data_IF_405734698312
#
_entry.id   IF_405734698312
#
_cell.length_a   1.000
_cell.length_b   1.000
_cell.length_c   1.000
_cell.angle_alpha   90.00
_cell.angle_beta   90.00
_cell.angle_gamma   90.00
#
_symmetry.space_group_name_H-M   'P 1'
#
loop_
_entity.id
_entity.type
_entity.pdbx_description
1 polymer ?
#
# COMPACT_ATOMS: atom_id res chain seq x y z
N UNK A 1 -14.39 -5.36 -9.90
CA UNK A 1 -15.79 -5.08 -9.10
C UNK A 1 -16.02 -6.25 -8.65
N UNK A 2 -15.51 -7.34 -9.46
CA UNK A 2 -15.69 -8.95 -8.88
C UNK A 2 -15.80 -9.16 -7.47
N UNK A 3 -14.58 -8.63 -6.96
CA UNK A 3 -14.39 -9.13 -5.36
C UNK A 3 -15.20 -8.14 -4.33
N UNK A 4 -15.85 -7.28 -5.23
CA UNK A 4 -16.89 -6.14 -4.07
C UNK A 4 -18.29 -7.18 -4.47
N UNK A 5 -18.48 -7.84 -5.10
CA UNK A 5 -19.99 -8.67 -5.85
C UNK A 5 -20.27 -9.72 -5.46
N UNK A 6 -19.27 -10.31 -5.20
CA UNK A 6 -19.03 -12.08 -5.08
C UNK A 6 -18.58 -12.21 -3.29
N UNK A 7 -17.61 -11.18 -2.80
CA UNK A 7 -17.70 -11.23 -1.17
C UNK A 7 -16.10 -12.15 -1.24
N UNK A 8 -15.65 -12.77 -1.87
CA UNK A 8 -14.59 -13.51 -1.97
C UNK A 8 -13.52 -13.27 -1.10
N UNK A 9 -12.89 -13.96 0.11
CA UNK A 9 -11.62 -13.95 0.10
C UNK A 9 -10.71 -14.43 -0.76
N UNK A 10 -9.69 -13.42 -0.73
CA UNK A 10 -8.44 -13.56 -1.83
C UNK A 10 -7.30 -13.69 -0.45
N UNK A 11 -5.96 -14.19 -1.20
CA UNK A 11 -4.95 -14.85 -0.69
C UNK A 11 -3.91 -13.02 -0.83
N UNK A 12 -3.21 -13.16 -0.38
CA UNK A 12 -1.57 -12.09 0.07
C UNK A 12 -1.14 -12.19 -1.36
N UNK A 13 -0.82 -13.08 -2.12
CA UNK A 13 -0.47 -13.30 -3.85
C UNK A 13 -1.59 -12.20 -4.73
N UNK A 14 -2.68 -12.59 -4.68
CA UNK A 14 -3.41 -12.69 -5.52
C UNK A 14 -3.55 -10.63 -5.03
N UNK A 15 -3.98 -10.51 -3.70
CA UNK A 15 -4.18 -9.34 -3.57
C UNK A 15 -3.22 -8.25 -4.29
N UNK A 16 -1.26 -8.61 -4.33
CA UNK A 16 -0.31 -8.26 -4.91
C UNK A 16 -0.75 -7.91 -6.31
N UNK A 17 -1.00 -9.03 -7.27
CA UNK A 17 -1.28 -9.34 -8.42
C UNK A 17 -2.65 -7.97 -8.87
N UNK A 18 -3.67 -7.89 -7.98
CA UNK A 18 -4.59 -6.47 -8.37
C UNK A 18 -4.29 -5.30 -7.54
N UNK A 19 -3.19 -5.04 -7.21
CA UNK A 19 -2.37 -3.83 -6.88
C UNK A 19 -2.87 -3.52 -5.64
N UNK A 20 -3.62 -4.04 -4.78
CA UNK A 20 -3.99 -4.05 -3.19
C UNK A 20 -2.93 -3.60 -2.18
N UNK A 21 -1.76 -4.18 -2.51
CA UNK A 21 -0.83 -4.17 -1.86
C UNK A 21 0.66 -4.34 -3.06
N UNK A 22 1.47 -3.54 -2.08
CA UNK A 22 3.00 -3.31 -2.88
C UNK A 22 3.72 -4.56 -2.71
N UNK A 23 3.27 -5.54 -1.41
CA UNK A 23 4.75 -6.44 -1.54
C UNK A 23 3.55 -7.42 -0.74
N UNK A 24 4.46 -9.08 -0.29
CA UNK A 24 4.32 -9.99 0.54
C UNK A 24 5.33 -10.42 0.64
N UNK A 25 5.19 -10.48 2.03
CA UNK A 25 6.26 -11.45 2.94
C UNK A 25 6.38 -12.25 3.45
N UNK A 26 7.27 -13.25 3.58
CA UNK A 26 6.85 -14.55 5.23
C UNK A 26 5.96 -13.77 6.60
N UNK A 27 5.09 -14.00 7.00
CA UNK A 27 4.44 -13.40 8.12
C UNK A 27 5.54 -13.49 9.75
N UNK A 28 6.62 -14.26 9.89
CA UNK A 28 7.42 -14.01 10.70
C UNK A 28 8.25 -12.58 10.36
N UNK A 29 8.66 -12.33 9.45
CA UNK A 29 8.91 -10.83 8.57
C UNK A 29 8.74 -9.56 8.83
N UNK A 30 7.23 -9.75 9.00
CA UNK A 30 5.80 -8.47 8.13
C UNK A 30 6.73 -7.56 9.19
N UNK A 31 6.45 -7.77 10.73
CA UNK A 31 6.87 -6.71 11.39
C UNK A 31 7.88 -5.74 10.74
N UNK A 32 9.08 -6.58 10.78
CA UNK A 32 10.69 -6.17 10.41
C UNK A 32 10.72 -4.76 8.92
N UNK A 33 9.69 -5.77 8.23
CA UNK A 33 9.58 -5.03 6.96
C UNK A 33 8.94 -3.76 6.72
N UNK A 34 7.82 -3.74 7.75
CA UNK A 34 6.82 -2.43 7.51
C UNK A 34 7.44 -1.56 8.57
N UNK A 35 8.35 -1.79 9.76
CA UNK A 35 9.42 -1.24 10.22
C UNK A 35 10.67 -0.17 9.41
N UNK A 36 11.12 -0.96 8.85
CA UNK A 36 12.21 -0.93 7.51
C UNK A 36 11.29 0.25 6.65
N UNK A 37 10.14 -0.28 6.51
CA UNK A 37 9.61 0.77 5.45
C UNK A 37 9.12 2.15 5.75
N UNK A 38 8.59 1.92 6.83
CA UNK A 38 7.94 3.54 7.62
C UNK A 38 9.69 4.07 8.05
N UNK A 39 11.10 3.38 8.13
CA UNK A 39 11.93 4.03 8.87
C UNK A 39 12.56 4.68 7.16
N UNK A 40 12.18 4.33 6.18
CA UNK A 40 12.66 4.19 4.79
C UNK A 40 11.97 5.75 4.34
N UNK A 41 10.71 5.72 4.29
CA UNK A 41 9.73 6.67 4.39
C UNK A 41 9.73 8.01 4.87
N UNK A 42 10.41 7.51 6.66
CA UNK A 42 10.85 9.19 7.83
C UNK A 42 12.08 9.39 7.56
N UNK A 43 13.14 8.84 6.77
CA UNK A 43 14.57 9.02 6.91
C UNK A 43 14.51 10.24 5.38
N UNK A 44 13.38 10.28 4.50
CA UNK A 44 13.67 11.22 3.46
C UNK A 44 12.95 12.80 3.93
N UNK A 45 12.60 13.31 2.58
CA UNK A 45 11.69 14.42 2.87
C UNK A 45 10.59 14.64 3.46
N UNK A 46 10.18 14.92 4.82
CA UNK A 46 9.23 14.35 5.16
C UNK A 46 7.76 15.26 4.51
N UNK A 47 8.09 16.93 4.12
CA UNK A 47 6.96 17.95 3.33
C UNK A 47 6.48 17.35 2.37
N UNK A 48 7.74 16.77 1.66
CA UNK A 48 7.54 16.35 -0.08
C UNK A 48 6.83 15.37 -0.06
N UNK A 49 6.82 13.81 0.55
CA UNK A 49 6.33 12.96 1.08
C UNK A 49 4.64 13.08 1.27
N UNK A 50 4.52 14.42 2.14
CA UNK A 50 3.52 14.76 2.39
C UNK A 50 2.65 15.78 1.13
N UNK A 51 3.25 15.83 0.29
CA UNK A 51 2.91 17.07 -1.06
C UNK A 51 2.71 15.88 -1.79
N UNK A 52 3.28 14.76 -2.22
CA UNK A 52 3.31 13.60 -3.34
C UNK A 52 1.66 12.76 -2.73
N UNK A 53 1.17 12.29 -1.20
CA UNK A 53 0.10 11.78 -0.76
C UNK A 53 -0.91 12.85 -0.76
N UNK A 54 -0.79 13.82 -1.18
CA UNK A 54 -1.96 14.46 -0.99
C UNK A 54 -2.27 14.83 -2.75
N UNK A 55 -1.10 15.13 -3.64
CA UNK A 55 -0.97 15.50 -4.81
C UNK A 55 -1.89 14.01 -5.53
N UNK A 56 -1.43 13.05 -5.48
CA UNK A 56 -1.67 11.56 -5.22
C UNK A 56 -3.62 11.46 -5.38
N UNK A 57 -3.87 11.68 -4.03
CA UNK A 57 -5.17 11.60 -3.58
C UNK A 57 -6.31 12.56 -4.42
N UNK A 58 -5.61 13.76 -4.66
CA UNK A 58 -6.64 15.07 -5.83
C UNK A 58 -6.58 14.30 -6.82
N UNK A 59 -5.42 13.67 -7.61
CA UNK A 59 -5.31 13.38 -8.98
C UNK A 59 -6.23 11.58 -9.07
N UNK A 60 -6.65 11.14 -7.91
CA UNK A 60 -7.94 10.23 -7.89
C UNK A 60 -9.10 10.67 -7.69
N UNK A 61 -9.34 11.95 -6.71
CA UNK A 61 -10.24 12.12 -7.07
C UNK A 61 -10.56 12.94 -8.44
N UNK A 62 -12.55 12.60 -9.02
CA UNK A 62 -12.34 13.00 -10.33
C UNK A 62 -13.62 14.31 -10.19
N UNK A 63 -13.49 14.94 -9.07
CA UNK A 63 -14.25 16.25 -9.12
C UNK A 63 -13.06 17.04 -8.94
#
# INVERSE_FOLDING_TARGET
LEILLEGRIINASEAKEMSLVNRVVPDEDLAAEAEAMAARIARGAPLAARGHKRLARRALDPR
#
